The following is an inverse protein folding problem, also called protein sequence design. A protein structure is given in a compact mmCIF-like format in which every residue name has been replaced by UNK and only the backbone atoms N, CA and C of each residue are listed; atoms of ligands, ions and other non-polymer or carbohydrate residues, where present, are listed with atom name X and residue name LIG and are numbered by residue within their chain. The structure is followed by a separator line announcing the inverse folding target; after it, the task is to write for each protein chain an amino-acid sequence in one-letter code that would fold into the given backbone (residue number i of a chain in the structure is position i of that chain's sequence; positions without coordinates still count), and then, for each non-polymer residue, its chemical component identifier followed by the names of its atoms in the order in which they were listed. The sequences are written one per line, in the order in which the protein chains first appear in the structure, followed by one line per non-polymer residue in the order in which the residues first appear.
data_IF_770904485635
#
_entry.id   IF_770904485635
#
_cell.length_a   1.000
_cell.length_b   1.000
_cell.length_c   1.000
_cell.angle_alpha   90.00
_cell.angle_beta   90.00
_cell.angle_gamma   90.00
#
_symmetry.space_group_name_H-M   'P 1'
#
loop_
_entity.id
_entity.type
_entity.pdbx_description
1 polymer ?
2 polymer ?
3 non-polymer ?
#
loop_
_entity_poly.entity_id
_entity_poly.type
_entity_poly.pdbx_seq_one_letter_code
_entity_poly.pdbx_strand_id
1 'polyribonucleotide' 'GUCCCCUUCGUCUAGAGGCCCAGGACACCGCCCUUUCACGGCGGUAACAGGGGUUCGAAUCCCCUAGGGGACGCCA' ?
#
# COMPACT_ATOMS: atom_id res chain seq x y z
N UNK B 16 2.27 -0.01 -35.44
CA UNK B 16 1.69 -0.74 -34.27
C UNK B 16 2.62 -0.58 -33.03
N UNK B 17 3.80 0.02 -33.26
CA UNK B 17 4.78 0.27 -32.20
C UNK B 17 4.44 1.60 -31.53
N UNK B 18 3.85 1.52 -30.34
CA UNK B 18 3.43 2.70 -29.61
C UNK B 18 4.41 3.26 -28.56
N UNK B 19 4.03 4.37 -27.95
CA UNK B 19 4.87 5.04 -26.98
C UNK B 19 4.46 4.70 -25.56
N UNK B 20 5.42 4.18 -24.78
CA UNK B 20 5.20 3.76 -23.38
C UNK B 20 6.13 4.47 -22.39
N UNK B 21 5.56 4.98 -21.31
CA UNK B 21 6.39 5.66 -20.33
C UNK B 21 6.50 4.86 -19.05
N UNK B 22 7.62 4.18 -18.84
CA UNK B 22 7.78 3.40 -17.63
C UNK B 22 8.28 4.27 -16.50
N UNK B 23 7.46 4.44 -15.49
CA UNK B 23 7.89 5.23 -14.36
C UNK B 23 9.01 4.42 -13.74
N UNK B 24 10.10 5.08 -13.36
CA UNK B 24 11.20 4.36 -12.75
C UNK B 24 11.51 4.97 -11.41
N UNK B 25 11.64 4.12 -10.42
CA UNK B 25 11.89 4.57 -9.07
C UNK B 25 13.19 3.93 -8.65
N UNK B 26 14.13 3.95 -9.58
CA UNK B 26 15.45 3.38 -9.34
C UNK B 26 15.49 1.93 -8.90
N UNK B 27 14.39 1.21 -9.05
CA UNK B 27 14.37 -0.19 -8.62
C UNK B 27 14.45 -1.17 -9.77
N UNK B 28 15.01 -2.34 -9.50
CA UNK B 28 15.13 -3.38 -10.52
C UNK B 28 13.79 -3.56 -11.20
N UNK B 29 12.77 -3.70 -10.39
CA UNK B 29 11.43 -3.89 -10.90
C UNK B 29 11.24 -2.96 -12.10
N UNK B 30 11.07 -1.67 -11.85
CA UNK B 30 10.90 -0.76 -12.95
C UNK B 30 11.91 -1.19 -14.04
N UNK B 31 13.20 -1.06 -13.75
CA UNK B 31 14.26 -1.43 -14.69
C UNK B 31 13.81 -2.49 -15.67
N UNK B 32 13.99 -3.75 -15.29
CA UNK B 32 13.60 -4.86 -16.13
C UNK B 32 12.29 -4.54 -16.85
N UNK B 33 11.27 -4.24 -16.06
CA UNK B 33 9.94 -3.91 -16.58
C UNK B 33 10.04 -3.17 -17.92
N UNK B 34 10.96 -2.22 -18.00
CA UNK B 34 11.16 -1.44 -19.22
C UNK B 34 11.85 -2.29 -20.25
N UNK B 35 13.07 -2.74 -19.92
CA UNK B 35 13.80 -3.59 -20.85
C UNK B 35 12.87 -4.63 -21.41
N UNK B 36 11.83 -4.95 -20.64
CA UNK B 36 10.86 -5.95 -21.08
C UNK B 36 10.03 -5.39 -22.24
N UNK B 37 9.46 -4.22 -22.05
CA UNK B 37 8.66 -3.60 -23.09
C UNK B 37 9.60 -3.43 -24.26
N UNK B 38 10.76 -2.85 -24.00
CA UNK B 38 11.76 -2.63 -25.04
C UNK B 38 11.74 -3.85 -25.97
N UNK B 39 12.05 -5.01 -25.40
CA UNK B 39 12.07 -6.24 -26.18
C UNK B 39 10.76 -6.46 -26.92
N UNK B 40 9.65 -6.25 -26.23
CA UNK B 40 8.35 -6.42 -26.86
C UNK B 40 8.24 -5.51 -28.08
N UNK B 41 9.06 -4.46 -28.10
CA UNK B 41 9.04 -3.54 -29.21
C UNK B 41 8.76 -2.10 -28.83
N UNK B 42 7.55 -1.85 -28.30
CA UNK B 42 7.14 -0.51 -27.90
C UNK B 42 8.29 0.49 -27.82
N UNK B 43 8.08 1.68 -28.37
CA UNK B 43 9.10 2.69 -28.25
C UNK B 43 9.06 2.96 -26.75
N UNK B 44 10.12 2.60 -26.06
CA UNK B 44 10.18 2.79 -24.62
C UNK B 44 10.85 4.09 -24.23
N UNK B 45 10.36 4.69 -23.15
CA UNK B 45 10.89 5.95 -22.65
C UNK B 45 10.55 5.96 -21.19
N UNK B 46 11.56 6.15 -20.34
CA UNK B 46 11.30 6.14 -18.92
C UNK B 46 11.21 7.52 -18.33
N UNK B 47 10.56 7.62 -17.17
CA UNK B 47 10.39 8.87 -16.44
C UNK B 47 10.75 8.61 -14.99
N UNK B 48 11.01 9.67 -14.23
CA UNK B 48 11.34 9.53 -12.82
C UNK B 48 10.77 10.69 -12.02
N UNK B 49 10.08 10.37 -10.94
CA UNK B 49 9.43 11.38 -10.11
C UNK B 49 10.14 11.80 -8.83
N UNK B 50 10.35 13.10 -8.67
CA UNK B 50 10.95 13.62 -7.45
C UNK B 50 9.70 14.13 -6.74
N UNK B 51 9.19 13.36 -5.78
CA UNK B 51 7.96 13.77 -5.11
C UNK B 51 8.00 14.00 -3.60
N UNK B 52 9.19 14.12 -3.05
CA UNK B 52 9.31 14.36 -1.63
C UNK B 52 10.45 15.30 -1.31
N UNK B 53 10.13 16.48 -0.81
CA UNK B 53 11.15 17.47 -0.47
C UNK B 53 11.98 17.03 0.72
N UNK B 54 13.03 16.27 0.39
CA UNK B 54 13.97 15.70 1.35
C UNK B 54 14.02 16.37 2.70
N UNK B 55 13.89 15.54 3.74
CA UNK B 55 13.92 16.03 5.12
C UNK B 55 15.23 16.78 5.37
N UNK B 56 16.33 16.03 5.39
CA UNK B 56 17.66 16.59 5.64
C UNK B 56 18.61 16.36 4.48
N UNK B 57 19.50 15.39 4.65
CA UNK B 57 20.48 15.08 3.63
C UNK B 57 20.78 13.60 3.49
N UNK B 58 21.13 12.95 4.59
CA UNK B 58 21.44 11.51 4.58
C UNK B 58 20.49 10.78 3.65
N UNK B 59 19.26 11.26 3.59
CA UNK B 59 18.22 10.69 2.73
C UNK B 59 18.37 11.27 1.33
N UNK B 60 18.22 12.59 1.22
CA UNK B 60 18.34 13.27 -0.06
C UNK B 60 19.46 12.64 -0.85
N UNK B 61 20.58 12.44 -0.17
CA UNK B 61 21.74 11.83 -0.77
C UNK B 61 21.17 10.68 -1.58
N UNK B 62 20.57 9.74 -0.86
CA UNK B 62 19.95 8.59 -1.49
C UNK B 62 19.14 9.06 -2.68
N UNK B 63 18.04 9.73 -2.40
CA UNK B 63 17.15 10.24 -3.43
C UNK B 63 17.90 10.48 -4.74
N UNK B 64 18.88 11.37 -4.72
CA UNK B 64 19.64 11.67 -5.91
C UNK B 64 20.21 10.37 -6.45
N UNK B 65 20.96 9.68 -5.58
CA UNK B 65 21.57 8.41 -5.95
C UNK B 65 20.64 7.56 -6.79
N UNK B 66 19.45 7.26 -6.26
CA UNK B 66 18.48 6.46 -7.00
C UNK B 66 18.42 6.92 -8.45
N UNK B 67 18.15 8.21 -8.62
CA UNK B 67 18.06 8.79 -9.95
C UNK B 67 19.21 8.32 -10.83
N UNK B 68 20.39 8.24 -10.25
CA UNK B 68 21.58 7.79 -10.98
C UNK B 68 21.33 6.39 -11.49
N UNK B 69 21.04 5.49 -10.55
CA UNK B 69 20.76 4.10 -10.88
C UNK B 69 19.65 4.17 -11.91
N UNK B 70 18.77 5.14 -11.74
CA UNK B 70 17.68 5.34 -12.67
C UNK B 70 18.32 5.49 -14.04
N UNK B 71 18.87 6.68 -14.26
CA UNK B 71 19.54 7.03 -15.51
C UNK B 71 20.35 5.85 -15.99
N UNK B 72 21.42 5.58 -15.25
CA UNK B 72 22.34 4.49 -15.54
C UNK B 72 21.66 3.30 -16.20
N UNK B 73 20.44 3.01 -15.79
CA UNK B 73 19.73 1.90 -16.38
C UNK B 73 19.25 2.26 -17.77
N UNK B 74 18.52 3.36 -17.85
CA UNK B 74 18.00 3.84 -19.12
C UNK B 74 19.13 3.95 -20.11
N UNK B 75 20.27 4.39 -19.61
CA UNK B 75 21.46 4.56 -20.43
C UNK B 75 21.94 3.20 -20.95
N UNK B 76 22.27 2.29 -20.04
CA UNK B 76 22.73 0.97 -20.43
C UNK B 76 21.69 0.29 -21.34
N UNK B 77 20.56 0.96 -21.54
CA UNK B 77 19.49 0.41 -22.37
C UNK B 77 19.27 1.23 -23.62
N UNK B 78 19.32 2.55 -23.46
CA UNK B 78 19.10 3.44 -24.57
C UNK B 78 17.69 3.99 -24.52
N UNK B 79 17.35 4.60 -23.38
CA UNK B 79 16.03 5.16 -23.18
C UNK B 79 16.17 6.53 -22.55
N UNK B 80 15.42 7.50 -23.04
CA UNK B 80 15.49 8.85 -22.50
C UNK B 80 14.86 8.94 -21.12
N UNK B 81 15.66 9.11 -20.08
CA UNK B 81 15.06 9.23 -18.77
C UNK B 81 14.63 10.68 -18.55
N UNK B 82 13.37 10.86 -18.17
CA UNK B 82 12.81 12.18 -17.90
C UNK B 82 12.93 12.54 -16.42
N UNK B 83 12.20 13.56 -16.01
CA UNK B 83 12.23 13.99 -14.62
C UNK B 83 10.94 14.74 -14.35
N UNK B 84 10.48 14.73 -13.11
CA UNK B 84 9.26 15.45 -12.77
C UNK B 84 9.27 15.79 -11.29
N UNK B 85 8.46 16.78 -10.92
CA UNK B 85 8.42 17.19 -9.55
C UNK B 85 6.99 17.30 -9.09
N UNK B 86 6.35 16.13 -8.96
CA UNK B 86 4.98 16.06 -8.51
C UNK B 86 4.95 16.23 -7.00
N UNK B 87 6.13 16.44 -6.42
CA UNK B 87 6.26 16.62 -4.98
C UNK B 87 5.11 17.48 -4.51
N UNK B 88 4.74 18.44 -5.34
CA UNK B 88 3.63 19.33 -5.04
C UNK B 88 2.40 18.48 -4.71
N UNK B 89 1.77 17.93 -5.75
CA UNK B 89 0.60 17.09 -5.55
C UNK B 89 0.75 16.16 -4.38
N UNK B 90 1.76 15.29 -4.44
CA UNK B 90 1.98 14.32 -3.36
C UNK B 90 1.54 14.87 -2.01
N UNK B 91 2.34 15.74 -1.43
CA UNK B 91 2.00 16.27 -0.12
C UNK B 91 0.55 16.71 -0.02
N UNK B 92 0.12 17.53 -0.98
CA UNK B 92 -1.23 18.05 -0.99
C UNK B 92 -2.30 16.97 -1.07
N UNK B 93 -2.29 16.21 -2.15
CA UNK B 93 -3.30 15.18 -2.32
C UNK B 93 -3.08 13.88 -1.57
N UNK B 94 -1.89 13.67 -1.01
CA UNK B 94 -1.62 12.44 -0.27
C UNK B 94 -1.17 12.64 1.17
N UNK B 95 0.10 12.95 1.36
CA UNK B 95 0.61 13.13 2.71
C UNK B 95 -0.41 13.82 3.57
N UNK B 96 -0.77 15.05 3.18
CA UNK B 96 -1.75 15.84 3.91
C UNK B 96 -2.79 14.99 4.65
N UNK B 97 -3.62 14.28 3.89
CA UNK B 97 -4.65 13.45 4.47
C UNK B 97 -4.03 12.45 5.44
N UNK B 98 -3.04 11.71 4.92
CA UNK B 98 -2.29 10.73 5.68
C UNK B 98 -2.09 11.18 7.12
N UNK B 99 -1.99 12.49 7.32
CA UNK B 99 -1.78 13.05 8.64
C UNK B 99 -3.03 13.06 9.49
N UNK B 100 -4.02 13.85 9.09
CA UNK B 100 -5.24 13.91 9.85
C UNK B 100 -5.63 12.50 10.32
N UNK B 101 -5.64 11.57 9.37
CA UNK B 101 -5.98 10.18 9.67
C UNK B 101 -5.26 9.69 10.90
N UNK B 102 -3.96 9.89 10.95
CA UNK B 102 -3.19 9.45 12.11
C UNK B 102 -3.57 10.31 13.31
N UNK B 103 -3.75 11.61 13.07
CA UNK B 103 -4.10 12.54 14.14
C UNK B 103 -5.35 12.06 14.86
N UNK B 104 -6.25 11.48 14.09
CA UNK B 104 -7.51 10.95 14.63
C UNK B 104 -7.33 9.54 15.18
N UNK B 105 -6.08 9.19 15.48
CA UNK B 105 -5.78 7.88 16.03
C UNK B 105 -6.29 6.73 15.19
N UNK B 106 -5.92 6.74 13.92
CA UNK B 106 -6.30 5.68 12.99
C UNK B 106 -5.03 5.39 12.22
N UNK B 107 -5.01 4.32 11.46
CA UNK B 107 -3.80 3.98 10.73
C UNK B 107 -3.95 3.98 9.22
N UNK B 108 -3.60 5.10 8.58
CA UNK B 108 -3.69 5.25 7.13
C UNK B 108 -2.57 4.56 6.36
N UNK B 109 -2.87 4.17 5.13
CA UNK B 109 -1.89 3.50 4.31
C UNK B 109 -1.44 4.46 3.22
N UNK B 110 -0.51 5.36 3.57
CA UNK B 110 -0.02 6.33 2.60
C UNK B 110 0.07 5.72 1.21
N UNK B 111 0.95 4.74 1.06
CA UNK B 111 1.15 4.10 -0.22
C UNK B 111 -0.16 3.76 -0.91
N UNK B 112 -1.17 3.39 -0.14
CA UNK B 112 -2.44 3.01 -0.76
C UNK B 112 -3.06 4.16 -1.57
N UNK B 113 -2.38 5.29 -1.61
CA UNK B 113 -2.90 6.44 -2.33
C UNK B 113 -1.88 7.02 -3.30
N UNK B 114 -0.62 6.69 -3.06
CA UNK B 114 0.48 7.14 -3.92
C UNK B 114 -0.02 6.86 -5.32
N UNK B 115 -0.62 5.68 -5.44
CA UNK B 115 -1.10 5.19 -6.71
C UNK B 115 -2.35 5.87 -7.25
N UNK B 116 -3.29 6.20 -6.38
CA UNK B 116 -4.52 6.82 -6.87
C UNK B 116 -4.33 8.27 -7.26
N UNK B 117 -3.50 8.98 -6.52
CA UNK B 117 -3.32 10.40 -6.84
C UNK B 117 -2.10 10.71 -7.67
N UNK B 118 -0.97 10.11 -7.33
CA UNK B 118 0.25 10.37 -8.06
C UNK B 118 0.52 9.36 -9.16
N UNK B 119 1.13 8.27 -8.76
CA UNK B 119 1.51 7.24 -9.70
C UNK B 119 0.57 6.93 -10.86
N UNK B 120 -0.73 6.97 -10.66
CA UNK B 120 -1.59 6.68 -11.82
C UNK B 120 -2.39 7.83 -12.40
N UNK B 121 -2.88 8.71 -11.54
CA UNK B 121 -3.62 9.88 -12.01
C UNK B 121 -2.56 10.79 -12.60
N UNK B 122 -1.95 11.57 -11.70
CA UNK B 122 -0.91 12.51 -12.06
C UNK B 122 0.06 12.00 -13.11
N UNK B 123 0.80 10.95 -12.80
CA UNK B 123 1.76 10.42 -13.75
C UNK B 123 1.10 10.36 -15.10
N UNK B 124 0.20 9.39 -15.28
CA UNK B 124 -0.48 9.22 -16.55
C UNK B 124 -0.90 10.51 -17.25
N UNK B 125 -1.48 11.44 -16.49
CA UNK B 125 -1.88 12.72 -17.06
C UNK B 125 -0.65 13.26 -17.79
N UNK B 126 0.34 13.68 -17.00
CA UNK B 126 1.60 14.23 -17.48
C UNK B 126 2.33 13.26 -18.40
N UNK B 127 1.68 12.18 -18.82
CA UNK B 127 2.31 11.19 -19.70
C UNK B 127 1.97 11.43 -21.17
N UNK B 128 0.73 11.85 -21.40
CA UNK B 128 0.26 12.10 -22.75
C UNK B 128 0.18 13.59 -23.02
N UNK B 129 -0.15 14.35 -21.99
CA UNK B 129 -0.25 15.80 -22.13
C UNK B 129 1.11 16.44 -22.35
N UNK B 130 2.17 15.74 -21.94
CA UNK B 130 3.53 16.24 -22.11
C UNK B 130 4.37 15.23 -22.87
N UNK B 131 4.76 14.17 -22.18
CA UNK B 131 5.60 13.12 -22.74
C UNK B 131 4.92 12.50 -23.96
N UNK B 132 3.70 12.93 -24.22
CA UNK B 132 2.95 12.45 -25.37
C UNK B 132 3.04 10.95 -25.61
N UNK B 133 2.56 10.20 -24.64
CA UNK B 133 2.59 8.75 -24.75
C UNK B 133 1.18 8.23 -24.70
N UNK B 134 1.02 7.02 -25.18
CA UNK B 134 -0.27 6.36 -25.19
C UNK B 134 -0.36 5.53 -23.90
N UNK B 135 0.45 4.47 -23.89
CA UNK B 135 0.58 3.51 -22.79
C UNK B 135 1.59 3.94 -21.72
N UNK B 136 1.35 3.49 -20.49
CA UNK B 136 2.24 3.80 -19.36
C UNK B 136 2.59 2.47 -18.68
N UNK B 137 3.65 2.45 -17.88
CA UNK B 137 4.02 1.22 -17.20
C UNK B 137 4.73 1.47 -15.89
N UNK B 138 4.36 0.71 -14.85
CA UNK B 138 5.03 0.85 -13.56
C UNK B 138 5.84 -0.42 -13.35
N UNK B 139 6.61 -0.43 -12.26
CA UNK B 139 7.40 -1.60 -11.97
C UNK B 139 6.51 -2.60 -11.25
N UNK B 140 5.34 -2.13 -10.82
CA UNK B 140 4.38 -2.93 -10.09
C UNK B 140 4.20 -4.38 -10.51
N UNK B 141 4.47 -5.26 -9.56
CA UNK B 141 4.33 -6.69 -9.78
C UNK B 141 2.87 -7.04 -9.59
N UNK B 142 2.09 -6.71 -10.60
CA UNK B 142 0.67 -6.96 -10.58
C UNK B 142 0.38 -7.38 -12.01
N UNK B 143 -0.86 -7.33 -12.46
CA UNK B 143 -1.10 -7.75 -13.83
C UNK B 143 -2.41 -7.31 -14.44
N UNK B 144 -2.39 -6.99 -15.74
CA UNK B 144 -3.58 -6.51 -16.44
C UNK B 144 -4.10 -7.49 -17.47
N UNK B 145 -5.43 -7.61 -17.51
CA UNK B 145 -6.07 -8.52 -18.44
C UNK B 145 -7.36 -7.91 -18.94
N UNK B 146 -7.50 -7.85 -20.27
CA UNK B 146 -8.69 -7.31 -20.89
C UNK B 146 -9.68 -8.42 -21.23
N UNK B 147 -10.94 -8.21 -20.89
CA UNK B 147 -11.99 -9.20 -21.15
C UNK B 147 -13.36 -8.51 -21.25
N UNK B 148 -14.22 -9.06 -22.10
CA UNK B 148 -15.57 -8.52 -22.30
C UNK B 148 -15.49 -7.05 -22.73
N UNK B 149 -14.29 -6.62 -23.11
CA UNK B 149 -14.10 -5.24 -23.53
C UNK B 149 -13.77 -4.28 -22.40
N UNK B 150 -13.38 -4.82 -21.25
CA UNK B 150 -13.02 -3.98 -20.11
C UNK B 150 -11.74 -4.52 -19.47
N UNK B 151 -10.87 -3.63 -19.02
CA UNK B 151 -9.61 -4.04 -18.41
C UNK B 151 -9.76 -4.42 -16.95
N UNK B 152 -9.39 -5.66 -16.62
CA UNK B 152 -9.48 -6.15 -15.24
C UNK B 152 -8.12 -6.28 -14.58
N UNK B 153 -8.09 -6.03 -13.27
CA UNK B 153 -6.85 -6.10 -12.52
C UNK B 153 -6.55 -7.48 -11.93
N UNK B 154 -5.38 -8.02 -12.24
CA UNK B 154 -5.00 -9.33 -11.72
C UNK B 154 -3.87 -9.25 -10.73
N UNK B 155 -3.43 -10.39 -10.22
CA UNK B 155 -2.38 -10.39 -9.21
C UNK B 155 -1.00 -10.64 -9.77
N UNK B 156 -0.90 -11.70 -10.55
CA UNK B 156 0.40 -12.03 -11.10
C UNK B 156 0.97 -13.16 -10.29
N UNK B 157 1.65 -14.07 -10.96
CA UNK B 157 2.23 -15.24 -10.30
C UNK B 157 2.92 -14.90 -8.99
N UNK B 158 3.18 -15.91 -8.16
CA UNK B 158 3.83 -15.73 -6.88
C UNK B 158 3.04 -14.80 -5.98
N UNK B 159 1.83 -15.20 -5.64
CA UNK B 159 0.97 -14.37 -4.82
C UNK B 159 1.66 -13.81 -3.58
N UNK B 160 2.48 -14.62 -2.92
CA UNK B 160 3.14 -14.14 -1.72
C UNK B 160 3.97 -12.88 -2.04
N UNK B 161 4.27 -12.69 -3.32
CA UNK B 161 5.06 -11.54 -3.74
C UNK B 161 4.31 -10.61 -4.69
N UNK B 162 2.99 -10.63 -4.62
CA UNK B 162 2.14 -9.79 -5.46
C UNK B 162 1.89 -8.44 -4.83
N UNK B 163 1.47 -7.47 -5.64
CA UNK B 163 1.23 -6.13 -5.11
C UNK B 163 -0.16 -5.54 -5.35
N UNK B 164 -1.00 -6.30 -6.04
CA UNK B 164 -2.38 -5.88 -6.33
C UNK B 164 -3.02 -4.99 -5.25
N UNK B 165 -2.86 -5.41 -4.00
CA UNK B 165 -3.43 -4.69 -2.84
C UNK B 165 -3.43 -3.17 -2.95
N UNK B 166 -2.33 -2.59 -3.42
CA UNK B 166 -2.25 -1.13 -3.49
C UNK B 166 -2.99 -0.46 -4.65
N UNK B 167 -3.19 -1.19 -5.73
CA UNK B 167 -3.86 -0.60 -6.87
C UNK B 167 -5.34 -0.89 -6.88
N UNK B 168 -6.00 -0.84 -5.72
CA UNK B 168 -7.42 -1.14 -5.69
C UNK B 168 -8.22 0.11 -6.06
N UNK B 169 -7.58 1.25 -5.97
CA UNK B 169 -8.24 2.49 -6.29
C UNK B 169 -8.27 2.63 -7.81
N UNK B 170 -7.28 2.05 -8.47
CA UNK B 170 -7.25 2.13 -9.93
C UNK B 170 -8.57 1.69 -10.52
N UNK B 171 -8.92 2.26 -11.67
CA UNK B 171 -10.18 1.96 -12.33
C UNK B 171 -9.98 1.69 -13.82
N UNK B 172 -10.27 0.47 -14.23
CA UNK B 172 -10.09 -0.01 -15.61
C UNK B 172 -9.68 1.00 -16.67
N UNK B 173 -10.40 2.11 -16.77
CA UNK B 173 -10.03 3.13 -17.75
C UNK B 173 -8.53 3.40 -17.53
N UNK B 174 -8.19 3.69 -16.27
CA UNK B 174 -6.81 3.96 -15.89
C UNK B 174 -5.93 2.76 -16.23
N UNK B 175 -6.39 1.57 -15.86
CA UNK B 175 -5.60 0.38 -16.10
C UNK B 175 -5.34 0.11 -17.56
N UNK B 176 -6.40 0.04 -18.34
CA UNK B 176 -6.27 -0.22 -19.76
C UNK B 176 -5.13 0.61 -20.33
N UNK B 177 -5.00 1.84 -19.82
CA UNK B 177 -3.95 2.73 -20.29
C UNK B 177 -2.55 2.35 -19.84
N UNK B 178 -2.45 1.53 -18.81
CA UNK B 178 -1.16 1.13 -18.29
C UNK B 178 -0.75 -0.28 -18.66
N UNK B 179 0.54 -0.55 -18.54
CA UNK B 179 1.13 -1.86 -18.84
C UNK B 179 1.99 -2.35 -17.69
N UNK B 180 1.98 -3.66 -17.48
CA UNK B 180 2.74 -4.25 -16.40
C UNK B 180 3.45 -5.51 -16.91
N UNK B 181 4.72 -5.38 -17.27
CA UNK B 181 5.57 -6.44 -17.80
C UNK B 181 5.77 -7.55 -16.81
N UNK B 182 6.46 -7.18 -15.74
CA UNK B 182 6.82 -8.04 -14.63
C UNK B 182 5.72 -8.94 -14.06
N UNK B 183 4.55 -8.36 -13.79
CA UNK B 183 3.48 -9.17 -13.24
C UNK B 183 3.27 -10.47 -14.00
N UNK B 184 4.06 -10.68 -15.04
CA UNK B 184 3.96 -11.89 -15.84
C UNK B 184 5.06 -12.83 -15.39
N UNK B 185 6.11 -12.26 -14.81
CA UNK B 185 7.24 -13.03 -14.35
C UNK B 185 7.15 -13.45 -12.90
N UNK B 186 8.21 -14.10 -12.44
CA UNK B 186 8.32 -14.55 -11.07
C UNK B 186 9.46 -13.73 -10.48
N UNK B 187 9.18 -13.12 -9.34
CA UNK B 187 10.16 -12.24 -8.69
C UNK B 187 11.63 -12.61 -8.90
N UNK B 188 11.96 -13.89 -8.78
CA UNK B 188 13.35 -14.27 -8.96
C UNK B 188 13.84 -13.86 -10.34
N UNK B 189 13.13 -14.34 -11.36
CA UNK B 189 13.46 -14.06 -12.77
C UNK B 189 13.90 -12.62 -12.86
N UNK B 190 12.96 -11.75 -12.52
CA UNK B 190 13.18 -10.34 -12.53
C UNK B 190 14.63 -10.02 -12.14
N UNK B 191 14.97 -10.08 -10.85
CA UNK B 191 16.35 -9.78 -10.46
C UNK B 191 17.26 -10.47 -11.46
N UNK B 192 17.17 -11.79 -11.56
CA UNK B 192 18.04 -12.54 -12.46
C UNK B 192 18.28 -11.88 -13.80
N UNK B 193 17.21 -11.70 -14.56
CA UNK B 193 17.33 -11.05 -15.86
C UNK B 193 18.28 -9.86 -15.75
N UNK B 194 17.88 -8.89 -14.95
CA UNK B 194 18.66 -7.70 -14.71
C UNK B 194 20.13 -8.01 -14.46
N UNK B 195 20.41 -9.12 -13.78
CA UNK B 195 21.79 -9.48 -13.51
C UNK B 195 22.46 -9.79 -14.82
N UNK B 196 21.90 -10.72 -15.56
CA UNK B 196 22.48 -11.11 -16.83
C UNK B 196 22.50 -9.97 -17.83
N UNK B 197 21.71 -8.93 -17.58
CA UNK B 197 21.66 -7.78 -18.48
C UNK B 197 22.71 -6.75 -18.08
N UNK B 198 23.29 -6.92 -16.89
CA UNK B 198 24.30 -6.00 -16.43
C UNK B 198 23.66 -4.79 -15.75
N UNK B 199 22.34 -4.73 -15.77
CA UNK B 199 21.64 -3.62 -15.14
C UNK B 199 22.09 -3.37 -13.71
N UNK B 200 22.57 -2.15 -13.45
CA UNK B 200 23.03 -1.71 -12.14
C UNK B 200 22.11 -2.04 -10.98
N UNK B 201 20.81 -1.82 -11.19
CA UNK B 201 19.82 -2.10 -10.18
C UNK B 201 19.81 -3.56 -9.63
N UNK B 202 20.02 -4.55 -10.50
CA UNK B 202 20.04 -5.94 -10.04
C UNK B 202 20.83 -5.99 -8.76
N UNK B 203 20.35 -6.74 -7.79
CA UNK B 203 21.06 -6.83 -6.52
C UNK B 203 20.96 -5.49 -5.79
N UNK B 204 19.73 -5.06 -5.54
CA UNK B 204 19.46 -3.81 -4.83
C UNK B 204 18.19 -4.03 -4.00
N UNK B 205 18.31 -3.88 -2.68
CA UNK B 205 17.18 -4.09 -1.77
C UNK B 205 15.90 -3.39 -2.23
N UNK B 206 14.83 -4.18 -2.40
CA UNK B 206 13.54 -3.69 -2.88
C UNK B 206 12.83 -2.60 -2.09
N UNK B 207 13.51 -1.48 -1.81
CA UNK B 207 12.89 -0.36 -1.08
C UNK B 207 12.30 -0.70 0.29
N UNK B 208 11.12 -0.14 0.59
CA UNK B 208 10.39 -0.32 1.86
C UNK B 208 9.94 1.03 2.40
N UNK B 209 8.85 1.04 3.15
CA UNK B 209 8.36 2.28 3.72
C UNK B 209 7.58 3.09 2.71
N UNK B 210 6.83 4.07 3.21
CA UNK B 210 6.02 4.96 2.39
C UNK B 210 6.57 5.13 0.98
N UNK B 211 5.68 5.06 -0.01
CA UNK B 211 6.03 5.20 -1.42
C UNK B 211 6.50 6.64 -1.61
N UNK B 212 7.66 6.78 -2.24
CA UNK B 212 8.29 8.07 -2.51
C UNK B 212 9.10 8.64 -1.35
N UNK B 213 8.88 8.12 -0.15
CA UNK B 213 9.63 8.59 1.00
C UNK B 213 10.53 7.47 1.49
N UNK B 214 11.73 7.81 1.93
CA UNK B 214 12.65 6.79 2.40
C UNK B 214 12.24 5.99 3.62
N UNK B 215 12.65 4.73 3.65
CA UNK B 215 12.38 3.84 4.77
C UNK B 215 13.17 4.37 5.95
N UNK B 216 12.51 4.59 7.06
CA UNK B 216 13.18 5.13 8.24
C UNK B 216 12.37 4.84 9.50
N UNK B 217 13.01 4.91 10.66
CA UNK B 217 12.29 4.64 11.90
C UNK B 217 11.11 5.58 12.04
N UNK B 218 9.92 5.01 11.95
CA UNK B 218 8.68 5.75 12.03
C UNK B 218 8.67 6.79 13.13
N UNK B 219 8.49 6.31 14.36
CA UNK B 219 8.44 7.15 15.56
C UNK B 219 8.97 8.57 15.40
N UNK B 220 10.23 8.69 14.99
CA UNK B 220 10.84 10.01 14.81
C UNK B 220 10.22 10.76 13.64
N UNK B 221 9.91 10.05 12.55
CA UNK B 221 9.33 10.67 11.35
C UNK B 221 7.98 11.32 11.56
N UNK B 222 7.05 10.57 12.16
CA UNK B 222 5.72 11.09 12.43
C UNK B 222 5.88 12.23 13.41
N UNK B 223 6.83 12.08 14.33
CA UNK B 223 7.08 13.12 15.31
C UNK B 223 7.43 14.45 14.67
N UNK B 224 7.76 14.43 13.39
CA UNK B 224 8.12 15.66 12.68
C UNK B 224 6.89 16.44 12.23
N UNK B 225 5.71 15.87 12.38
CA UNK B 225 4.51 16.56 11.92
C UNK B 225 3.38 16.61 12.94
N UNK B 226 3.62 16.07 14.12
CA UNK B 226 2.60 16.06 15.17
C UNK B 226 3.21 16.03 16.57
N UNK B 227 2.50 16.62 17.54
CA UNK B 227 2.95 16.66 18.93
C UNK B 227 2.56 15.38 19.67
N UNK B 228 3.28 15.05 20.74
CA UNK B 228 3.03 13.83 21.52
C UNK B 228 2.43 14.00 22.92
N UNK B 229 1.16 13.60 23.07
CA UNK B 229 0.47 13.70 24.35
C UNK B 229 0.38 12.33 24.99
N UNK B 230 1.41 11.94 25.75
CA UNK B 230 1.57 10.67 26.47
C UNK B 230 0.49 10.37 27.49
N UNK B 231 -0.49 9.58 27.09
CA UNK B 231 -1.58 9.21 27.97
C UNK B 231 -1.22 8.07 28.90
N UNK B 232 -2.12 7.10 29.06
CA UNK B 232 -1.85 5.96 29.92
C UNK B 232 -2.33 4.67 29.29
N UNK B 233 -1.52 3.62 29.46
CA UNK B 233 -1.83 2.32 28.90
C UNK B 233 -2.66 1.48 29.86
N UNK B 234 -3.94 1.31 29.55
CA UNK B 234 -4.84 0.54 30.39
C UNK B 234 -4.76 -0.95 30.06
N UNK B 235 -5.83 -1.69 30.36
CA UNK B 235 -5.87 -3.13 30.11
C UNK B 235 -7.27 -3.66 29.87
N UNK B 236 -7.35 -4.76 29.16
CA UNK B 236 -8.64 -5.36 28.88
C UNK B 236 -9.36 -5.59 30.18
N UNK B 237 -8.61 -5.91 31.22
CA UNK B 237 -9.21 -6.13 32.53
C UNK B 237 -9.36 -4.82 33.29
N UNK B 238 -9.24 -3.72 32.56
CA UNK B 238 -9.38 -2.40 33.15
C UNK B 238 -8.48 -2.18 34.35
N UNK B 239 -7.24 -1.82 34.09
CA UNK B 239 -6.27 -1.59 35.15
C UNK B 239 -4.98 -1.00 34.59
N UNK B 240 -4.57 0.12 35.14
CA UNK B 240 -3.37 0.80 34.69
C UNK B 240 -2.23 -0.21 34.61
N UNK B 241 -1.22 0.09 33.80
CA UNK B 241 -0.10 -0.82 33.65
C UNK B 241 1.13 -0.17 33.02
N UNK B 242 0.96 0.44 31.85
CA UNK B 242 2.09 1.07 31.20
C UNK B 242 1.92 2.54 30.94
N UNK B 243 3.01 3.19 30.54
CA UNK B 243 3.00 4.62 30.25
C UNK B 243 2.19 4.88 28.99
N UNK B 244 2.75 5.58 28.02
CA UNK B 244 2.01 5.87 26.79
C UNK B 244 2.71 6.78 25.80
N UNK B 245 3.71 7.51 26.26
CA UNK B 245 4.51 8.41 25.42
C UNK B 245 3.94 8.70 24.02
N UNK B 246 2.79 9.37 23.98
CA UNK B 246 2.17 9.69 22.70
C UNK B 246 1.03 8.72 22.48
N UNK B 247 0.48 8.66 21.27
CA UNK B 247 -0.62 7.73 21.00
C UNK B 247 -0.77 7.37 19.53
N UNK B 248 -0.60 8.34 18.64
CA UNK B 248 -0.73 8.02 17.22
C UNK B 248 0.45 7.16 16.72
N UNK B 249 1.26 6.68 17.65
CA UNK B 249 2.43 5.85 17.33
C UNK B 249 2.09 4.36 17.45
N UNK B 250 0.80 4.04 17.51
CA UNK B 250 0.39 2.66 17.63
C UNK B 250 -0.76 2.31 16.70
N UNK B 251 -1.10 1.03 16.69
CA UNK B 251 -2.18 0.51 15.87
C UNK B 251 -2.54 -0.88 16.35
N UNK B 252 -3.84 -1.14 16.34
CA UNK B 252 -4.37 -2.42 16.76
C UNK B 252 -3.45 -3.56 16.42
N UNK B 253 -3.25 -4.44 17.39
CA UNK B 253 -2.41 -5.60 17.16
C UNK B 253 -0.93 -5.33 17.27
N UNK B 254 -0.53 -4.09 17.43
CA UNK B 254 0.89 -3.80 17.54
C UNK B 254 1.39 -4.47 18.81
N UNK B 255 2.69 -4.73 18.87
CA UNK B 255 3.29 -5.40 20.01
C UNK B 255 4.53 -4.70 20.50
N UNK B 256 5.17 -3.95 19.61
CA UNK B 256 6.40 -3.26 19.97
C UNK B 256 6.15 -1.97 20.75
N UNK B 257 7.21 -1.51 21.42
CA UNK B 257 7.13 -0.29 22.20
C UNK B 257 6.10 -0.25 23.32
N UNK B 258 5.95 -1.35 24.04
CA UNK B 258 4.98 -1.36 25.13
C UNK B 258 5.60 -1.57 26.50
N UNK B 259 6.90 -1.87 26.53
CA UNK B 259 7.61 -2.06 27.78
C UNK B 259 7.21 -3.22 28.68
N UNK B 260 5.92 -3.47 28.79
CA UNK B 260 5.39 -4.55 29.62
C UNK B 260 6.31 -5.77 29.76
N UNK B 261 6.41 -6.29 30.98
CA UNK B 261 7.24 -7.47 31.21
C UNK B 261 6.47 -8.52 31.99
N UNK B 262 5.13 -8.42 31.93
CA UNK B 262 4.26 -9.36 32.62
C UNK B 262 4.47 -9.41 34.12
N UNK B 263 3.50 -9.95 34.85
CA UNK B 263 3.64 -10.04 36.31
C UNK B 263 3.16 -11.40 36.81
N UNK B 264 2.77 -11.46 38.06
CA UNK B 264 2.27 -12.69 38.66
C UNK B 264 1.27 -13.31 37.71
N UNK B 265 0.18 -12.60 37.46
CA UNK B 265 -0.86 -13.09 36.55
C UNK B 265 -0.52 -12.54 35.16
N UNK B 266 0.18 -13.36 34.39
CA UNK B 266 0.58 -13.00 33.05
C UNK B 266 0.81 -14.27 32.29
N UNK B 267 0.10 -14.43 31.17
CA UNK B 267 0.22 -15.64 30.37
C UNK B 267 1.64 -15.83 29.85
N UNK B 268 2.58 -15.10 30.42
CA UNK B 268 3.97 -15.22 30.01
C UNK B 268 4.06 -14.92 28.51
N UNK B 269 2.97 -14.44 27.93
CA UNK B 269 2.97 -14.13 26.51
C UNK B 269 2.96 -12.64 26.22
N UNK B 270 3.39 -12.24 25.02
CA UNK B 270 3.45 -10.84 24.59
C UNK B 270 2.12 -10.10 24.71
N UNK B 271 2.20 -8.79 24.87
CA UNK B 271 1.02 -7.98 25.01
C UNK B 271 0.79 -7.28 23.71
N UNK B 272 -0.47 -7.03 23.38
CA UNK B 272 -0.81 -6.37 22.12
C UNK B 272 -1.85 -5.28 22.25
N UNK B 273 -1.84 -4.32 21.33
CA UNK B 273 -2.85 -3.28 21.34
C UNK B 273 -4.15 -3.99 21.05
N UNK B 274 -5.28 -3.31 21.20
CA UNK B 274 -6.55 -3.98 20.94
C UNK B 274 -7.73 -3.02 20.90
N UNK B 275 -7.42 -1.73 21.01
CA UNK B 275 -8.40 -0.65 20.98
C UNK B 275 -7.76 0.63 21.46
N UNK B 276 -7.95 1.71 20.71
CA UNK B 276 -7.39 3.01 21.09
C UNK B 276 -8.55 3.83 21.64
N UNK B 277 -8.29 4.62 22.68
CA UNK B 277 -9.33 5.45 23.29
C UNK B 277 -9.08 6.93 23.01
N UNK B 278 -9.24 7.30 21.75
CA UNK B 278 -9.05 8.66 21.27
C UNK B 278 -9.21 9.80 22.28
N UNK B 279 -10.44 10.04 22.72
CA UNK B 279 -10.73 11.12 23.66
C UNK B 279 -10.03 10.99 25.01
N UNK B 280 -10.49 10.04 25.81
CA UNK B 280 -9.91 9.81 27.12
C UNK B 280 -8.40 9.63 26.97
N UNK B 281 -7.97 9.34 25.74
CA UNK B 281 -6.56 9.13 25.42
C UNK B 281 -5.98 8.04 26.32
N UNK B 282 -6.52 6.84 26.17
CA UNK B 282 -6.10 5.68 26.93
C UNK B 282 -5.37 4.73 25.97
N UNK B 283 -5.52 3.44 26.19
CA UNK B 283 -4.86 2.47 25.34
C UNK B 283 -5.09 1.07 25.88
N UNK B 284 -6.16 0.43 25.41
CA UNK B 284 -6.51 -0.92 25.86
C UNK B 284 -5.56 -1.97 25.29
N UNK B 285 -4.88 -2.67 26.18
CA UNK B 285 -3.92 -3.69 25.79
C UNK B 285 -4.28 -5.05 26.37
N UNK B 286 -4.19 -6.08 25.54
CA UNK B 286 -4.48 -7.44 25.99
C UNK B 286 -3.22 -8.29 25.94
N UNK B 287 -3.37 -9.59 26.14
CA UNK B 287 -2.21 -10.47 26.13
C UNK B 287 -2.45 -11.75 25.35
N UNK B 288 -1.74 -11.90 24.23
CA UNK B 288 -1.87 -13.08 23.39
C UNK B 288 -2.30 -12.78 21.98
N UNK B 289 -1.48 -13.16 21.00
CA UNK B 289 -1.86 -12.88 19.62
C UNK B 289 -2.97 -13.83 19.26
N UNK B 290 -4.12 -13.62 19.87
CA UNK B 290 -5.30 -14.44 19.64
C UNK B 290 -6.40 -14.00 20.58
N UNK B 291 -6.06 -13.13 21.51
CA UNK B 291 -7.07 -12.65 22.45
C UNK B 291 -8.33 -12.22 21.70
N UNK B 292 -9.49 -12.46 22.31
CA UNK B 292 -10.79 -12.12 21.70
C UNK B 292 -10.96 -10.67 21.29
N UNK B 293 -10.59 -9.75 22.17
CA UNK B 293 -10.76 -8.35 21.86
C UNK B 293 -9.89 -7.98 20.66
N UNK B 294 -9.05 -8.92 20.23
CA UNK B 294 -8.17 -8.67 19.10
C UNK B 294 -8.76 -9.12 17.77
N UNK B 295 -9.72 -10.04 17.85
CA UNK B 295 -10.34 -10.56 16.64
C UNK B 295 -11.63 -9.83 16.30
N UNK B 296 -12.13 -10.11 15.09
CA UNK B 296 -13.36 -9.52 14.57
C UNK B 296 -14.00 -10.44 13.52
N UNK B 297 -15.28 -10.24 13.24
CA UNK B 297 -15.97 -11.10 12.28
C UNK B 297 -16.36 -10.41 10.99
N UNK B 298 -15.89 -9.18 10.80
CA UNK B 298 -16.23 -8.48 9.59
C UNK B 298 -15.93 -7.01 9.76
N UNK B 299 -16.52 -6.19 8.90
CA UNK B 299 -16.29 -4.77 8.98
C UNK B 299 -17.23 -4.04 8.04
N UNK B 300 -17.14 -2.72 8.08
CA UNK B 300 -17.93 -1.84 7.23
C UNK B 300 -16.93 -0.98 6.49
N UNK B 301 -17.01 -0.98 5.17
CA UNK B 301 -16.05 -0.22 4.39
C UNK B 301 -16.63 0.92 3.56
N UNK B 302 -15.99 2.09 3.67
CA UNK B 302 -16.41 3.27 2.92
C UNK B 302 -15.41 3.45 1.78
N UNK B 303 -15.32 4.65 1.23
CA UNK B 303 -14.40 4.94 0.13
C UNK B 303 -14.29 3.72 -0.78
N UNK B 304 -15.43 3.31 -1.34
CA UNK B 304 -15.49 2.16 -2.20
C UNK B 304 -15.00 2.35 -3.62
N UNK B 305 -14.03 1.54 -4.02
CA UNK B 305 -13.49 1.60 -5.37
C UNK B 305 -13.50 0.22 -6.00
N UNK B 306 -14.18 0.10 -7.12
CA UNK B 306 -14.21 -1.19 -7.81
C UNK B 306 -13.46 -1.09 -9.15
N UNK B 307 -12.49 -1.98 -9.35
CA UNK B 307 -11.72 -2.01 -10.59
C UNK B 307 -12.74 -1.92 -11.71
N UNK B 308 -13.83 -2.62 -11.45
CA UNK B 308 -14.98 -2.71 -12.34
C UNK B 308 -15.62 -1.34 -12.60
N UNK B 309 -15.38 -0.41 -11.67
CA UNK B 309 -15.97 0.94 -11.67
C UNK B 309 -17.39 0.91 -12.21
N UNK B 310 -18.24 0.15 -11.53
CA UNK B 310 -19.66 -0.01 -11.84
C UNK B 310 -20.39 -0.28 -10.53
N UNK B 311 -21.59 0.31 -10.35
CA UNK B 311 -22.46 0.20 -9.17
C UNK B 311 -22.64 -1.19 -8.57
N UNK B 312 -22.34 -1.27 -7.28
CA UNK B 312 -22.44 -2.52 -6.53
C UNK B 312 -23.59 -2.49 -5.54
N UNK B 313 -24.64 -3.24 -5.88
CA UNK B 313 -25.83 -3.37 -5.03
C UNK B 313 -26.03 -4.84 -4.75
N UNK B 314 -26.73 -5.14 -3.66
CA UNK B 314 -26.96 -6.53 -3.36
C UNK B 314 -25.89 -7.23 -2.55
N UNK B 315 -25.69 -8.50 -2.84
CA UNK B 315 -24.73 -9.29 -2.08
C UNK B 315 -23.73 -10.08 -2.89
N UNK B 316 -22.50 -10.14 -2.36
CA UNK B 316 -21.39 -10.83 -3.00
C UNK B 316 -20.71 -11.84 -2.09
N UNK B 317 -20.15 -12.87 -2.71
CA UNK B 317 -19.44 -13.93 -2.01
C UNK B 317 -17.99 -13.93 -2.51
N UNK B 318 -17.01 -13.69 -1.64
CA UNK B 318 -15.60 -13.67 -2.06
C UNK B 318 -14.58 -13.68 -0.92
N UNK B 319 -13.41 -13.12 -1.21
CA UNK B 319 -12.32 -13.05 -0.23
C UNK B 319 -11.86 -11.62 -0.10
N UNK B 320 -11.18 -11.31 1.00
CA UNK B 320 -10.70 -9.97 1.24
C UNK B 320 -9.43 -9.90 2.08
N UNK B 321 -8.48 -9.08 1.66
CA UNK B 321 -7.26 -8.90 2.41
C UNK B 321 -7.57 -7.72 3.33
N UNK B 322 -6.84 -7.61 4.42
CA UNK B 322 -7.09 -6.53 5.37
C UNK B 322 -5.85 -5.76 5.71
N UNK B 323 -4.80 -6.07 4.99
CA UNK B 323 -3.53 -5.43 5.18
C UNK B 323 -2.71 -6.05 4.10
N UNK B 324 -1.88 -5.26 3.44
CA UNK B 324 -1.05 -5.80 2.40
C UNK B 324 -0.51 -7.13 2.87
N UNK B 325 -0.34 -8.06 1.95
CA UNK B 325 0.19 -9.38 2.29
C UNK B 325 -0.52 -10.12 3.42
N UNK B 326 -1.80 -9.85 3.62
CA UNK B 326 -2.51 -10.60 4.65
C UNK B 326 -2.73 -11.95 4.00
N UNK B 327 -3.96 -12.44 3.98
CA UNK B 327 -4.22 -13.74 3.37
C UNK B 327 -5.68 -13.90 3.04
N UNK B 328 -5.99 -14.03 1.75
CA UNK B 328 -7.37 -14.18 1.30
C UNK B 328 -8.25 -14.82 2.37
N UNK B 329 -9.19 -14.05 2.91
CA UNK B 329 -10.09 -14.61 3.92
C UNK B 329 -11.51 -14.61 3.40
N UNK B 330 -12.03 -15.79 3.01
CA UNK B 330 -13.38 -15.94 2.48
C UNK B 330 -14.31 -15.07 3.28
N UNK B 331 -15.24 -14.39 2.61
CA UNK B 331 -16.17 -13.50 3.29
C UNK B 331 -17.40 -13.27 2.44
N UNK B 332 -18.42 -12.65 3.02
CA UNK B 332 -19.64 -12.35 2.28
C UNK B 332 -19.86 -10.85 2.34
N UNK B 333 -20.20 -10.27 1.21
CA UNK B 333 -20.41 -8.83 1.15
C UNK B 333 -21.85 -8.46 0.86
N UNK B 334 -22.41 -7.60 1.71
CA UNK B 334 -23.79 -7.16 1.55
C UNK B 334 -23.72 -5.68 1.21
N UNK B 335 -24.48 -5.25 0.20
CA UNK B 335 -24.50 -3.84 -0.20
C UNK B 335 -25.08 -3.02 0.95
N UNK B 336 -24.24 -2.69 1.93
CA UNK B 336 -24.68 -1.95 3.10
C UNK B 336 -25.31 -0.60 2.86
N UNK B 337 -24.80 0.18 1.91
CA UNK B 337 -25.39 1.51 1.71
C UNK B 337 -24.84 2.29 0.53
N UNK B 338 -24.97 3.61 0.62
CA UNK B 338 -24.51 4.58 -0.37
C UNK B 338 -23.16 4.19 -0.96
N UNK B 339 -22.21 4.02 -0.05
CA UNK B 339 -20.84 3.65 -0.36
C UNK B 339 -20.44 2.60 0.67
N UNK B 340 -20.94 2.76 1.89
CA UNK B 340 -20.64 1.82 2.96
C UNK B 340 -20.96 0.37 2.59
N UNK B 341 -20.19 -0.58 3.13
CA UNK B 341 -20.45 -1.99 2.91
C UNK B 341 -20.08 -2.81 4.14
N UNK B 342 -20.90 -3.82 4.41
CA UNK B 342 -20.73 -4.72 5.55
C UNK B 342 -20.16 -6.03 5.05
N UNK B 343 -18.95 -6.34 5.50
CA UNK B 343 -18.30 -7.57 5.11
C UNK B 343 -18.39 -8.55 6.27
N UNK B 344 -18.52 -9.83 5.94
CA UNK B 344 -18.61 -10.83 6.99
C UNK B 344 -17.67 -11.99 6.79
N UNK B 345 -16.62 -11.98 7.60
CA UNK B 345 -15.59 -13.01 7.59
C UNK B 345 -16.19 -14.37 7.89
N UNK B 346 -15.73 -15.38 7.15
CA UNK B 346 -16.21 -16.74 7.37
C UNK B 346 -15.75 -17.17 8.75
N UNK B 347 -14.50 -16.87 9.06
CA UNK B 347 -13.94 -17.18 10.37
C UNK B 347 -13.64 -15.82 10.98
N UNK B 348 -13.00 -15.77 12.15
CA UNK B 348 -12.70 -14.44 12.71
C UNK B 348 -11.43 -13.90 12.09
N UNK B 349 -11.19 -12.61 12.24
CA UNK B 349 -9.98 -12.01 11.70
C UNK B 349 -9.18 -11.27 12.77
N UNK B 350 -7.86 -11.44 12.70
CA UNK B 350 -6.94 -10.85 13.66
C UNK B 350 -6.59 -9.37 13.47
N UNK B 351 -7.00 -8.56 14.43
CA UNK B 351 -6.73 -7.13 14.43
C UNK B 351 -7.09 -6.38 13.16
N UNK B 352 -8.36 -6.40 12.80
CA UNK B 352 -8.78 -5.65 11.64
C UNK B 352 -8.61 -4.22 12.11
N UNK B 353 -7.90 -3.41 11.35
CA UNK B 353 -7.70 -2.03 11.76
C UNK B 353 -8.28 -1.04 10.77
N UNK B 354 -9.20 -0.21 11.25
CA UNK B 354 -9.87 0.82 10.45
C UNK B 354 -8.83 1.75 9.84
N UNK B 355 -9.16 2.39 8.73
CA UNK B 355 -8.19 3.26 8.09
C UNK B 355 -7.45 2.42 7.07
N UNK B 356 -7.01 1.24 7.47
CA UNK B 356 -6.31 0.36 6.55
C UNK B 356 -7.33 0.06 5.45
N UNK B 357 -6.87 -0.38 4.28
CA UNK B 357 -7.78 -0.68 3.20
C UNK B 357 -8.10 -2.16 3.10
N UNK B 358 -9.36 -2.49 2.81
CA UNK B 358 -9.77 -3.88 2.66
C UNK B 358 -9.99 -4.17 1.18
N UNK B 359 -9.20 -5.07 0.63
CA UNK B 359 -9.35 -5.38 -0.79
C UNK B 359 -9.94 -6.74 -1.03
N UNK B 360 -10.93 -6.80 -1.90
CA UNK B 360 -11.58 -8.06 -2.18
C UNK B 360 -11.18 -8.62 -3.53
N UNK B 361 -10.94 -9.93 -3.57
CA UNK B 361 -10.54 -10.61 -4.78
C UNK B 361 -11.49 -11.75 -5.12
N UNK B 362 -11.65 -11.99 -6.42
CA UNK B 362 -12.46 -13.07 -6.90
C UNK B 362 -11.50 -13.92 -7.70
N UNK B 363 -10.57 -14.57 -7.00
CA UNK B 363 -9.61 -15.40 -7.67
C UNK B 363 -8.46 -14.53 -8.13
N UNK B 364 -7.91 -14.82 -9.30
CA UNK B 364 -6.81 -14.04 -9.84
C UNK B 364 -7.13 -12.55 -9.82
N UNK B 365 -8.41 -12.25 -10.00
CA UNK B 365 -8.87 -10.87 -10.05
C UNK B 365 -9.08 -10.09 -8.78
N UNK B 366 -8.53 -8.89 -8.73
CA UNK B 366 -8.74 -8.04 -7.60
C UNK B 366 -9.88 -7.14 -8.05
N UNK B 367 -10.97 -7.15 -7.30
CA UNK B 367 -12.14 -6.37 -7.66
C UNK B 367 -12.09 -4.93 -7.16
N UNK B 368 -11.13 -4.64 -6.29
CA UNK B 368 -11.03 -3.29 -5.77
C UNK B 368 -11.51 -3.30 -4.35
N UNK B 369 -10.90 -2.52 -3.47
CA UNK B 369 -11.33 -2.53 -2.09
C UNK B 369 -11.92 -1.24 -1.59
N UNK B 370 -11.68 -0.95 -0.32
CA UNK B 370 -12.18 0.27 0.28
C UNK B 370 -11.57 0.47 1.65
N UNK B 371 -11.92 1.57 2.30
CA UNK B 371 -11.38 1.86 3.61
C UNK B 371 -12.18 1.27 4.76
N UNK B 372 -11.46 0.59 5.62
CA UNK B 372 -12.04 -0.04 6.80
C UNK B 372 -12.44 1.08 7.72
N UNK B 373 -13.68 1.07 8.18
CA UNK B 373 -14.13 2.09 9.11
C UNK B 373 -14.84 1.56 10.33
N UNK B 374 -15.28 0.31 10.24
CA UNK B 374 -15.99 -0.30 11.34
C UNK B 374 -15.48 -1.72 11.58
N UNK B 375 -15.05 -1.97 12.82
CA UNK B 375 -14.55 -3.29 13.21
C UNK B 375 -15.73 -4.10 13.73
N UNK B 376 -15.91 -5.33 13.25
CA UNK B 376 -17.02 -6.13 13.75
C UNK B 376 -16.58 -7.05 14.88
N UNK B 377 -16.67 -6.56 16.13
CA UNK B 377 -16.28 -7.24 17.35
C UNK B 377 -16.80 -8.65 17.47
N UNK B 378 -16.08 -9.44 18.25
CA UNK B 378 -16.44 -10.83 18.47
C UNK B 378 -17.50 -10.82 19.55
N UNK B 379 -18.32 -11.87 19.63
CA UNK B 379 -19.37 -11.94 20.64
C UNK B 379 -18.82 -11.91 22.06
N UNK B 380 -17.91 -12.84 22.34
CA UNK B 380 -17.27 -12.97 23.66
C UNK B 380 -17.28 -11.68 24.47
X LIG C 1 10.72 0.72 -9.01
X LIG C 1 9.49 0.93 -9.87
X LIG C 1 11.81 1.62 -9.56
X LIG C 1 10.47 1.07 -7.53
X LIG C 1 11.17 -0.74 -9.06
#
# INVERSE_FOLDING_TARGET
MRGSHHHHHHGSMSETAKKVIVGMSGGVDSSVSAWLLQQQGYQVEGLFMKNWEEDDGEEYCTAAADLADAQAVCDKLGIELHTVNFAAEYWDNVFELFLAEYKAGRTPNPDILCNKEIKFKAFLEFAAEDLGADYIATGHYVRRADVDGKSRLLRGLDSNKDQSYFLYTLSHEQIAQSLFPVGELEKPQVRKIAEDLGLVTAKKKDSTGICFIGERKFREFLGRYLPAQPGKIITVDGDEIGEHQGLMYHTLGQRKGLGIGGTKEGTEEPWYVVDKDVENNILVVAQGHEHPRLMSVGLIAQQLHWVDREPFTGTMRCTVKTRYRQTDIPCTVKALDDDRIEVIFDEPVAAVTPGQSAVFYNGEVCLGGGIIEQRLPLPV
SO4 S O1 O2 O3 O4
#
